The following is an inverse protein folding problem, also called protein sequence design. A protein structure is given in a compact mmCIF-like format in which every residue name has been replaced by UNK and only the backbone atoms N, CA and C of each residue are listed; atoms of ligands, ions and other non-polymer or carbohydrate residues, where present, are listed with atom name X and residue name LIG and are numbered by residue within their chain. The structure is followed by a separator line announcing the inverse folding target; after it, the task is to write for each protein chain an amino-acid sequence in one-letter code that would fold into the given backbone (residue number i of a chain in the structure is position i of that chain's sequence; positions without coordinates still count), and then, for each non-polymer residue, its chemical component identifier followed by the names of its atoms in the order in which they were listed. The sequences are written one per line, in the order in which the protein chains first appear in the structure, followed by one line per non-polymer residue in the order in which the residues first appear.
data_IF_178220534757
#
_entry.id   IF_178220534757
#
_cell.length_a   1.000
_cell.length_b   1.000
_cell.length_c   1.000
_cell.angle_alpha   90.00
_cell.angle_beta   90.00
_cell.angle_gamma   90.00
#
_symmetry.space_group_name_H-M   'P 1'
#
loop_
_entity.id
_entity.type
_entity.pdbx_description
1 polymer ?
#
# COMPACT_ATOMS: atom_id res chain seq x y z
N UNK A 1 32.66 5.57 56.12
CA UNK A 1 32.99 3.95 54.74
C UNK A 1 31.92 3.75 53.98
N UNK A 2 31.10 4.70 53.78
CA UNK A 2 29.96 4.08 53.00
C UNK A 2 29.82 5.65 52.02
N UNK A 3 30.73 5.94 51.46
CA UNK A 3 31.42 7.17 50.49
C UNK A 3 31.95 5.90 49.52
N UNK A 4 31.63 6.50 48.11
CA UNK A 4 32.44 6.30 46.74
C UNK A 4 31.78 4.84 46.51
N UNK A 5 30.40 4.18 46.20
CA UNK A 5 30.15 3.45 45.09
C UNK A 5 29.57 4.03 43.92
N UNK A 6 30.70 4.39 42.90
CA UNK A 6 30.44 4.45 41.20
C UNK A 6 29.48 5.18 40.87
N UNK A 7 29.08 6.25 40.87
CA UNK A 7 28.03 7.62 40.73
C UNK A 7 28.52 8.03 39.33
N UNK A 8 28.87 6.85 37.92
CA UNK A 8 28.81 7.82 37.33
C UNK A 8 28.92 6.54 35.96
N UNK A 9 27.62 5.85 35.89
CA UNK A 9 27.59 5.23 35.27
C UNK A 9 26.94 5.97 33.65
N UNK A 10 27.63 6.34 33.19
CA UNK A 10 27.42 7.13 31.52
C UNK A 10 25.99 7.66 31.11
N UNK A 11 25.72 8.39 30.87
CA UNK A 11 23.84 8.48 30.59
C UNK A 11 24.49 7.76 29.07
N UNK A 12 25.02 7.32 28.52
CA UNK A 12 25.50 6.57 27.14
C UNK A 12 25.21 5.07 27.35
N UNK A 13 25.64 4.54 28.75
CA UNK A 13 25.77 3.04 29.17
C UNK A 13 23.90 3.19 29.44
N UNK A 14 23.65 3.89 29.85
CA UNK A 14 21.89 3.51 30.65
C UNK A 14 21.00 3.53 29.51
N UNK A 15 21.36 4.52 28.39
CA UNK A 15 21.16 4.57 26.63
C UNK A 15 20.82 3.57 26.03
N UNK A 16 22.49 2.61 25.93
CA UNK A 16 22.54 1.91 24.98
C UNK A 16 21.43 0.26 25.89
N UNK A 17 21.74 0.40 27.52
CA UNK A 17 21.32 -0.63 28.14
C UNK A 17 19.48 -0.56 27.81
N UNK A 18 18.78 0.75 27.71
CA UNK A 18 17.55 0.69 27.49
C UNK A 18 17.21 0.73 26.03
N UNK A 19 18.30 0.78 24.81
CA UNK A 19 18.04 0.06 23.38
C UNK A 19 18.29 -0.76 23.48
N UNK A 20 18.49 -1.62 24.22
CA UNK A 20 19.09 -3.18 24.08
C UNK A 20 17.31 -4.03 24.98
N UNK A 21 17.45 -3.10 25.72
CA UNK A 21 15.92 -3.83 26.22
C UNK A 21 14.81 -3.40 25.93
N UNK A 22 14.50 -2.87 24.96
CA UNK A 22 13.39 -2.52 23.74
C UNK A 22 13.62 -3.64 22.98
N UNK A 23 15.12 -3.93 22.09
CA UNK A 23 15.11 -5.08 21.42
C UNK A 23 14.61 -6.48 22.04
N UNK A 24 14.57 -6.64 22.89
CA UNK A 24 14.20 -8.02 24.10
C UNK A 24 12.75 -8.10 24.17
N UNK A 25 12.20 -6.79 24.92
CA UNK A 25 10.82 -6.55 25.32
C UNK A 25 9.71 -7.02 24.08
N UNK A 26 8.58 -7.28 24.70
CA UNK A 26 7.70 -7.56 23.13
C UNK A 26 7.15 -6.65 22.14
N UNK A 27 7.39 -7.09 20.80
CA UNK A 27 7.61 -5.98 19.70
C UNK A 27 6.00 -5.57 20.06
N UNK A 28 5.09 -6.37 20.19
CA UNK A 28 3.50 -5.57 20.19
C UNK A 28 3.28 -4.64 21.28
N UNK A 29 4.02 -4.45 21.96
CA UNK A 29 4.02 -4.04 23.84
C UNK A 29 4.57 -2.50 23.53
N UNK A 30 5.25 -2.11 22.55
CA UNK A 30 6.41 -1.15 22.82
C UNK A 30 5.95 0.30 23.05
N UNK A 31 4.78 0.60 22.76
CA UNK A 31 4.34 1.89 23.32
C UNK A 31 4.00 1.53 25.15
N UNK A 32 3.31 0.60 25.69
CA UNK A 32 3.68 1.02 27.07
C UNK A 32 5.29 0.17 27.38
N UNK A 33 5.96 -0.21 26.83
CA UNK A 33 7.06 -0.75 26.98
C UNK A 33 7.97 1.34 27.45
N UNK A 34 7.74 1.54 26.11
CA UNK A 34 8.42 2.87 26.37
C UNK A 34 7.87 3.90 27.44
N UNK A 35 6.49 4.11 27.67
CA UNK A 35 6.00 4.72 29.35
C UNK A 35 6.80 4.43 30.24
N UNK A 36 6.89 2.65 30.29
CA UNK A 36 7.30 2.49 31.56
C UNK A 36 9.20 2.57 31.53
N UNK A 37 9.63 2.56 30.19
CA UNK A 37 11.20 3.41 30.85
C UNK A 37 11.44 4.34 30.41
N UNK A 38 10.20 5.05 30.34
CA UNK A 38 10.62 7.09 30.85
C UNK A 38 9.73 6.81 32.31
N UNK A 39 9.29 6.46 32.71
CA UNK A 39 8.93 5.87 34.01
C UNK A 39 10.15 5.71 35.02
N UNK A 40 10.96 5.13 34.72
CA UNK A 40 12.22 4.35 35.22
C UNK A 40 13.43 4.87 35.26
N UNK A 41 13.59 6.00 33.95
CA UNK A 41 14.58 6.85 33.27
C UNK A 41 14.34 7.84 33.30
N UNK A 42 14.03 8.84 34.75
CA UNK A 42 13.84 10.45 34.05
C UNK A 42 14.64 11.67 33.56
N UNK A 43 15.85 10.94 33.76
CA UNK A 43 17.04 11.84 32.87
C UNK A 43 17.36 11.80 31.64
N UNK A 44 16.73 10.70 31.06
CA UNK A 44 16.55 10.10 29.38
C UNK A 44 15.72 11.08 28.84
N UNK A 45 15.87 11.96 28.16
CA UNK A 45 14.56 13.04 27.38
C UNK A 45 13.92 11.73 26.88
N UNK A 46 12.23 12.18 26.33
CA UNK A 46 11.50 11.56 25.92
C UNK A 46 11.78 11.85 24.81
N UNK A 47 12.34 12.98 24.16
CA UNK A 47 12.46 13.33 22.57
C UNK A 47 13.59 11.85 21.72
N UNK A 48 15.21 11.53 22.52
CA UNK A 48 15.97 10.79 22.19
C UNK A 48 15.79 9.24 22.16
N UNK A 49 14.80 8.73 23.19
CA UNK A 49 14.02 7.50 22.94
C UNK A 49 13.05 7.34 21.68
N UNK A 50 12.28 8.46 21.47
CA UNK A 50 11.29 8.36 20.45
C UNK A 50 11.94 8.00 19.12
N UNK A 51 13.19 9.10 18.79
CA UNK A 51 13.64 9.36 17.67
C UNK A 51 14.22 7.71 16.85
N UNK A 52 14.42 6.52 17.97
CA UNK A 52 15.05 5.34 18.09
C UNK A 52 14.29 4.54 18.12
N UNK A 53 13.15 4.61 18.77
CA UNK A 53 12.30 3.60 18.71
C UNK A 53 10.79 3.51 17.85
N UNK A 54 11.06 2.95 16.66
CA UNK A 54 10.20 3.15 15.51
C UNK A 54 8.74 2.84 16.17
N UNK A 55 7.80 3.71 16.41
CA UNK A 55 6.57 3.43 16.66
C UNK A 55 5.73 2.75 15.36
N UNK A 56 4.54 2.05 15.36
CA UNK A 56 3.66 1.73 14.57
C UNK A 56 3.06 3.06 14.21
N UNK A 57 3.17 2.99 13.24
CA UNK A 57 2.48 4.38 12.16
C UNK A 57 1.24 4.40 13.09
N UNK A 58 0.49 5.79 13.09
CA UNK A 58 -0.21 6.49 13.00
C UNK A 58 -1.10 7.19 12.19
N UNK A 59 -2.39 6.56 12.00
CA UNK A 59 -3.02 7.22 10.78
C UNK A 59 -3.99 8.56 10.96
N UNK A 60 -4.01 9.82 10.49
CA UNK A 60 -4.87 10.71 10.67
C UNK A 60 -5.33 11.34 9.15
N UNK A 61 -6.77 11.59 9.81
CA UNK A 61 -7.60 12.42 8.47
C UNK A 61 -7.21 13.47 7.93
N UNK A 62 -6.96 14.05 7.29
CA UNK A 62 -7.47 15.14 6.22
C UNK A 62 -8.74 15.92 6.71
N UNK A 63 -8.88 16.62 7.49
CA UNK A 63 -10.08 17.42 7.17
C UNK A 63 -11.07 17.95 5.96
N UNK A 64 -9.44 18.41 5.35
CA UNK A 64 -10.29 19.51 4.18
C UNK A 64 -9.96 18.68 2.61
N UNK A 65 -9.63 17.79 2.78
CA UNK A 65 -9.08 16.64 1.68
C UNK A 65 -10.12 14.85 1.63
N UNK A 66 -10.09 15.15 3.03
CA UNK A 66 -11.02 14.08 3.57
C UNK A 66 -10.17 12.89 3.11
N UNK A 67 -8.81 12.78 3.01
CA UNK A 67 -8.17 11.57 3.04
C UNK A 67 -6.92 11.55 3.94
N UNK A 68 -7.07 10.32 4.12
CA UNK A 68 -5.73 9.80 5.35
C UNK A 68 -4.44 10.25 5.06
N UNK A 69 -3.93 10.06 5.89
CA UNK A 69 -1.35 10.08 6.02
C UNK A 69 -1.54 9.40 7.18
N UNK A 70 -0.44 9.30 7.10
CA UNK A 70 0.68 8.95 8.05
C UNK A 70 1.42 9.85 8.62
N UNK A 71 1.09 9.49 10.25
CA UNK A 71 2.21 10.08 11.25
C UNK A 71 3.67 9.87 11.32
N UNK A 72 4.62 10.24 11.52
CA UNK A 72 5.89 10.45 11.74
C UNK A 72 6.72 11.68 12.37
N UNK A 73 7.84 11.62 13.03
CA UNK A 73 8.31 12.61 13.24
C UNK A 73 9.40 13.15 12.45
N UNK A 74 9.11 13.13 11.05
CA UNK A 74 9.94 14.13 9.98
C UNK A 74 8.51 14.86 9.50
N UNK A 75 7.53 14.36 9.88
CA UNK A 75 6.18 15.64 9.37
C UNK A 75 5.57 16.34 10.30
N UNK A 76 6.20 16.21 12.43
CA UNK A 76 5.80 16.82 13.37
C UNK A 76 6.41 17.91 13.61
N UNK A 77 5.79 18.75 14.08
CA UNK A 77 6.35 20.27 14.75
C UNK A 77 5.58 20.33 15.96
N UNK A 78 6.26 20.22 16.97
CA UNK A 78 5.66 20.24 18.06
C UNK A 78 4.75 18.84 18.46
N UNK A 79 3.32 19.51 18.58
CA UNK A 79 2.15 18.28 18.69
C UNK A 79 0.84 18.62 17.31
N UNK A 80 1.80 18.80 16.40
CA UNK A 80 1.47 19.23 14.94
C UNK A 80 1.87 18.49 13.92
N UNK A 81 0.97 17.85 13.10
CA UNK A 81 1.60 16.85 11.90
C UNK A 81 0.92 17.68 11.14
N UNK A 82 1.96 17.41 9.96
CA UNK A 82 1.39 18.02 8.51
C UNK A 82 1.20 17.28 7.60
N UNK A 83 0.50 17.72 7.06
CA UNK A 83 -0.70 16.61 5.70
C UNK A 83 0.22 17.08 4.44
N UNK A 84 0.52 15.58 3.66
CA UNK A 84 0.93 15.53 2.13
C UNK A 84 0.00 16.14 1.09
N UNK A 85 -1.30 16.66 1.67
CA UNK A 85 -2.37 17.21 0.68
C UNK A 85 -2.71 18.39 0.79
N UNK A 86 -3.05 18.69 1.74
CA UNK A 86 -3.28 19.95 1.94
C UNK A 86 -1.52 21.05 2.31
N UNK A 87 -0.70 20.26 2.42
CA UNK A 87 0.33 21.26 2.86
C UNK A 87 0.46 21.71 4.26
N UNK A 88 -0.68 21.46 5.14
CA UNK A 88 -0.78 22.38 6.49
C UNK A 88 -0.94 21.55 7.93
N UNK A 89 -0.45 22.04 8.82
CA UNK A 89 0.16 21.06 9.87
C UNK A 89 -1.76 21.48 10.91
N UNK A 90 -1.79 20.32 11.12
CA UNK A 90 -3.30 20.05 12.61
C UNK A 90 -2.63 19.52 13.39
N UNK A 91 -2.50 20.21 15.02
CA UNK A 91 -3.32 21.65 14.51
C UNK A 91 -2.47 22.67 14.02
N UNK A 92 -3.04 23.97 13.74
CA UNK A 92 -1.93 24.84 13.22
C UNK A 92 -0.92 25.63 13.55
N UNK A 93 0.29 25.38 13.21
CA UNK A 93 1.47 25.55 13.64
C UNK A 93 2.23 26.42 12.68
N UNK A 94 3.39 26.91 13.12
CA UNK A 94 4.67 27.61 12.11
C UNK A 94 5.35 26.58 11.81
N UNK A 95 5.54 25.38 11.25
CA UNK A 95 6.30 24.37 11.30
C UNK A 95 7.03 24.60 10.05
N UNK A 96 8.40 23.83 9.60
CA UNK A 96 8.96 23.88 8.16
C UNK A 96 9.00 23.34 7.24
N UNK A 97 8.52 24.58 6.29
CA UNK A 97 7.50 24.18 4.98
C UNK A 97 8.85 23.83 3.66
N UNK A 98 8.88 22.39 3.09
CA UNK A 98 9.29 22.66 2.07
C UNK A 98 9.58 23.60 0.81
N UNK A 99 10.12 23.60 0.20
CA UNK A 99 10.66 24.82 -0.98
C UNK A 99 9.57 24.58 -2.40
N UNK A 100 9.20 25.90 -2.95
CA UNK A 100 8.09 25.59 -3.73
C UNK A 100 8.42 24.14 -4.68
N UNK A 101 9.35 24.03 -5.50
CA UNK A 101 9.76 23.17 -6.10
C UNK A 101 9.78 21.35 -5.42
N UNK A 102 10.46 21.41 -4.35
CA UNK A 102 9.92 20.04 -3.55
C UNK A 102 8.94 20.08 -3.45
N UNK A 103 8.24 20.87 -2.91
CA UNK A 103 6.44 20.47 -2.92
C UNK A 103 6.16 20.07 -4.05
N UNK A 104 6.37 20.33 -4.95
CA UNK A 104 5.66 19.70 -6.47
C UNK A 104 6.35 18.76 -7.02
N UNK A 105 7.57 18.08 -6.17
CA UNK A 105 7.89 16.63 -6.27
C UNK A 105 6.79 15.75 -4.99
N UNK A 106 6.73 16.75 -4.15
CA UNK A 106 6.19 15.68 -2.82
C UNK A 106 5.09 15.51 -3.37
N UNK A 107 3.97 16.45 -3.96
CA UNK A 107 3.21 16.12 -4.80
C UNK A 107 2.92 14.85 -5.78
N UNK A 108 3.62 15.09 -6.64
CA UNK A 108 3.87 13.69 -8.09
C UNK A 108 4.01 12.21 -7.26
N UNK A 109 5.28 12.09 -6.47
CA UNK A 109 5.90 11.34 -5.34
C UNK A 109 4.23 10.56 -4.65
N UNK A 110 3.35 11.66 -3.91
CA UNK A 110 2.33 10.97 -2.95
C UNK A 110 1.25 10.50 -4.08
N UNK A 111 0.98 10.86 -5.35
CA UNK A 111 0.10 10.48 -6.12
C UNK A 111 0.76 9.44 -7.25
N UNK A 112 2.20 9.00 -6.75
CA UNK A 112 2.48 7.77 -7.41
C UNK A 112 2.26 6.73 -6.30
N UNK A 113 2.78 6.65 -5.06
CA UNK A 113 2.53 5.20 -3.88
C UNK A 113 0.97 5.70 -3.89
N UNK A 114 -0.17 6.56 -4.24
CA UNK A 114 -1.21 6.08 -3.95
C UNK A 114 -2.08 5.25 -4.81
N UNK A 115 -1.10 5.38 -6.11
CA UNK A 115 -1.40 4.02 -6.77
C UNK A 115 -1.14 2.57 -6.78
N UNK A 116 0.15 2.51 -5.87
CA UNK A 116 0.18 1.43 -4.90
C UNK A 116 -0.36 1.32 -3.99
N UNK A 117 -1.10 1.82 -3.26
CA UNK A 117 -2.14 1.41 -1.92
C UNK A 117 -3.59 0.81 -2.85
N UNK A 118 -3.77 1.07 -4.33
CA UNK A 118 -4.97 0.92 -4.33
C UNK A 118 -5.31 -0.92 -4.87
N UNK A 119 -4.03 -1.67 -4.75
CA UNK A 119 -4.26 -3.21 -4.88
C UNK A 119 -5.54 -4.04 -4.33
N UNK A 120 -5.95 -4.50 -4.93
CA UNK A 120 -7.11 -5.01 -4.28
C UNK A 120 -7.58 -6.21 -3.24
N UNK A 121 -6.08 -6.61 -2.66
CA UNK A 121 -5.89 -7.53 -1.77
C UNK A 121 -5.83 -6.64 -0.60
N UNK A 122 -5.04 -5.70 -0.72
CA UNK A 122 -4.67 -4.90 0.59
C UNK A 122 -5.68 -3.29 0.80
N UNK A 123 -6.02 -3.18 2.10
CA UNK A 123 -6.02 -1.72 2.47
C UNK A 123 -5.24 -0.91 3.17
N UNK A 124 -4.12 -0.20 2.14
CA UNK A 124 -2.84 0.65 3.08
C UNK A 124 -3.55 1.84 2.67
N UNK A 125 -2.48 2.39 3.60
CA UNK A 125 -1.97 4.40 3.66
C UNK A 125 -0.70 4.85 2.88
N UNK A 126 -0.58 4.96 2.39
CA UNK A 126 0.74 5.47 2.10
C UNK A 126 0.90 7.23 2.10
N UNK A 127 1.51 7.64 2.49
CA UNK A 127 2.60 9.02 2.31
C UNK A 127 3.69 9.45 2.46
N UNK A 128 4.48 10.34 1.63
CA UNK A 128 5.62 11.01 1.21
C UNK A 128 5.70 12.17 2.09
N UNK A 129 6.82 12.44 2.53
CA UNK A 129 7.41 13.74 2.61
C UNK A 129 8.89 13.91 2.58
N UNK A 130 9.14 15.24 1.79
CA UNK A 130 10.38 15.78 1.83
C UNK A 130 10.74 16.92 2.79
N UNK A 131 12.03 17.31 2.59
CA UNK A 131 12.80 18.70 3.22
C UNK A 131 13.80 18.83 2.51
N UNK A 132 14.26 20.15 2.59
CA UNK A 132 15.22 20.66 1.69
C UNK A 132 16.94 20.39 2.98
N UNK A 133 18.03 20.01 2.45
CA UNK A 133 19.03 19.95 3.05
C UNK A 133 20.03 21.16 2.56
N UNK A 134 21.18 20.95 2.53
CA UNK A 134 21.76 22.62 2.39
C UNK A 134 22.55 21.74 1.08
N UNK A 135 22.70 20.52 0.69
CA UNK A 135 23.38 19.93 -0.63
C UNK A 135 22.42 19.00 -0.75
N UNK A 136 20.97 19.09 -0.93
CA UNK A 136 19.94 18.29 -1.85
C UNK A 136 18.94 18.81 -1.21
N UNK A 137 18.52 17.27 -0.90
CA UNK A 137 16.83 17.15 -0.47
C UNK A 137 16.86 15.69 0.18
N UNK A 138 16.34 15.38 1.30
CA UNK A 138 15.74 14.07 1.97
C UNK A 138 14.46 13.85 1.91
N UNK A 139 14.07 12.67 2.33
CA UNK A 139 12.54 12.15 2.14
C UNK A 139 12.32 11.17 2.67
N UNK A 140 11.07 10.71 3.42
CA UNK A 140 10.56 9.79 3.93
C UNK A 140 9.36 9.09 3.35
N UNK A 141 9.27 7.57 2.91
CA UNK A 141 8.12 7.47 2.40
C UNK A 141 7.55 6.15 3.35
N UNK A 142 6.39 6.32 3.86
CA UNK A 142 5.52 5.86 4.68
C UNK A 142 4.77 4.78 4.05
N UNK A 143 4.36 3.11 4.40
CA UNK A 143 3.41 2.52 3.89
C UNK A 143 2.78 2.00 4.89
N UNK A 144 1.55 1.61 4.64
CA UNK A 144 0.93 1.02 5.92
C UNK A 144 0.14 -0.36 4.94
N UNK A 145 0.47 -1.89 5.18
CA UNK A 145 -0.23 -2.76 4.64
C UNK A 145 -1.26 -3.45 5.42
N UNK A 146 -2.49 -3.06 5.56
CA UNK A 146 -3.60 -3.92 6.82
C UNK A 146 -4.05 -5.39 5.91
N UNK A 147 -3.15 -6.55 6.00
CA UNK A 147 -4.09 -7.63 5.74
C UNK A 147 -5.19 -8.13 6.36
N UNK A 148 -6.37 -8.54 5.73
CA UNK A 148 -7.50 -9.42 6.47
C UNK A 148 -7.24 -10.00 7.59
N UNK A 149 -6.94 -10.46 8.76
CA UNK A 149 -6.77 -12.03 9.19
C UNK A 149 -7.80 -13.08 8.65
N UNK A 150 -6.89 -13.78 7.98
CA UNK A 150 -7.23 -15.45 7.91
C UNK A 150 -7.71 -16.35 8.94
N UNK A 151 -8.58 -17.07 9.52
CA UNK A 151 -8.90 -17.38 10.79
C UNK A 151 -8.61 -18.72 10.15
N UNK A 152 -7.23 -19.44 10.66
CA UNK A 152 -6.77 -20.59 11.04
C UNK A 152 -7.09 -21.72 12.24
N UNK A 153 -7.75 -22.68 12.02
CA UNK A 153 -7.94 -23.37 13.24
C UNK A 153 -7.06 -23.56 14.32
N UNK A 154 -5.76 -23.54 13.66
CA UNK A 154 -4.34 -23.88 14.43
C UNK A 154 -4.05 -23.10 15.77
N UNK A 155 -4.92 -22.25 16.32
CA UNK A 155 -4.76 -21.44 17.51
C UNK A 155 -3.84 -19.80 16.87
N UNK A 156 -4.43 -19.18 17.92
CA UNK A 156 -4.02 -17.96 17.89
C UNK A 156 -2.35 -17.61 18.16
N UNK A 157 -1.35 -17.61 16.55
CA UNK A 157 0.17 -17.49 16.42
C UNK A 157 0.12 -15.83 16.16
N UNK A 158 0.76 -15.20 16.82
CA UNK A 158 1.63 -13.69 16.68
C UNK A 158 2.66 -14.26 16.67
N UNK A 159 3.12 -13.33 15.49
CA UNK A 159 4.04 -13.22 14.61
C UNK A 159 4.66 -11.11 14.09
N UNK A 160 5.80 -11.30 15.20
CA UNK A 160 5.57 -9.68 15.51
C UNK A 160 7.52 -9.56 15.61
N UNK A 161 7.69 -9.04 14.78
CA UNK A 161 9.42 -7.36 14.71
C UNK A 161 9.59 -7.07 14.26
N UNK A 162 10.70 -6.59 13.65
CA UNK A 162 11.32 -5.00 13.23
C UNK A 162 12.18 -5.83 12.42
N UNK A 163 12.37 -4.88 11.27
CA UNK A 163 13.43 -5.41 10.21
C UNK A 163 14.10 -4.02 9.76
N UNK A 164 15.26 -3.71 9.86
CA UNK A 164 15.83 -2.45 9.39
C UNK A 164 17.14 -3.58 8.23
N UNK A 165 17.56 -2.42 7.04
CA UNK A 165 17.90 -2.82 5.93
C UNK A 165 18.47 -1.61 5.48
N UNK A 166 19.70 -1.34 4.78
CA UNK A 166 20.10 0.25 4.22
C UNK A 166 21.07 -0.56 2.90
N UNK A 167 20.47 0.63 1.78
CA UNK A 167 21.17 0.60 0.38
C UNK A 167 21.20 1.82 -0.04
N UNK A 168 22.35 1.86 -0.45
CA UNK A 168 23.06 3.10 -1.37
C UNK A 168 23.23 2.74 -3.02
N UNK A 169 22.79 3.95 -3.78
CA UNK A 169 23.30 3.69 -5.01
C UNK A 169 23.49 4.20 -5.93
N UNK A 170 24.05 4.77 -7.16
CA UNK A 170 24.48 6.01 -7.31
C UNK A 170 23.65 5.83 -8.77
N UNK A 171 23.07 6.62 -9.32
CA UNK A 171 22.25 6.51 -10.26
C UNK A 171 22.05 8.49 -11.32
N UNK A 172 22.40 8.23 -12.86
CA UNK A 172 22.48 9.06 -13.77
C UNK A 172 20.60 9.58 -13.69
N UNK A 173 21.14 10.95 -13.44
CA UNK A 173 19.58 12.36 -13.77
C UNK A 173 19.69 12.38 -15.60
N UNK A 174 18.69 11.81 -15.83
CA UNK A 174 18.65 12.09 -17.29
C UNK A 174 17.40 12.24 -17.31
N UNK A 175 16.56 13.37 -17.98
CA UNK A 175 14.93 13.88 -18.59
C UNK A 175 14.36 13.23 -17.49
N UNK A 176 14.44 12.44 -16.72
CA UNK A 176 13.53 11.59 -15.69
C UNK A 176 13.42 12.58 -14.36
N UNK A 177 12.31 12.55 -13.74
CA UNK A 177 12.32 12.93 -12.46
C UNK A 177 12.79 12.28 -11.15
N UNK A 178 13.47 12.99 -10.44
CA UNK A 178 14.27 11.69 -9.05
C UNK A 178 13.23 10.81 -8.57
N UNK A 179 12.03 11.62 -8.86
CA UNK A 179 11.23 9.86 -8.31
C UNK A 179 11.39 8.61 -8.82
N UNK A 180 11.49 8.78 -10.10
CA UNK A 180 11.85 7.12 -10.43
C UNK A 180 12.92 6.39 -10.27
N UNK A 181 14.26 7.03 -9.75
CA UNK A 181 15.37 6.68 -9.17
C UNK A 181 14.72 6.05 -7.76
N UNK A 182 14.04 7.02 -6.86
CA UNK A 182 13.57 6.85 -5.57
C UNK A 182 12.65 5.79 -5.42
N UNK A 183 12.14 5.49 -6.65
CA UNK A 183 10.79 4.49 -6.93
C UNK A 183 11.80 2.51 -6.88
N UNK A 184 12.40 2.99 -7.70
CA UNK A 184 13.59 1.98 -8.07
C UNK A 184 14.65 1.48 -7.29
N UNK A 185 14.64 2.09 -6.45
CA UNK A 185 15.75 1.93 -5.05
C UNK A 185 14.61 1.52 -4.32
N UNK A 186 13.33 1.99 -3.87
CA UNK A 186 11.91 1.58 -3.31
C UNK A 186 11.47 0.24 -3.15
N UNK A 187 11.16 -0.21 -4.16
CA UNK A 187 11.32 -1.24 -4.70
C UNK A 187 11.97 -2.49 -5.22
N UNK A 188 13.72 -2.39 -5.01
CA UNK A 188 14.71 -3.46 -4.66
C UNK A 188 14.94 -3.46 -3.51
N UNK A 189 14.85 -2.27 -2.30
CA UNK A 189 14.82 -2.78 -0.70
C UNK A 189 13.24 -3.69 -0.17
N UNK A 190 12.41 -2.97 -1.01
CA UNK A 190 10.73 -3.97 -0.60
C UNK A 190 11.06 -5.52 -1.09
N UNK A 191 11.36 -5.66 -2.04
CA UNK A 191 11.97 -7.09 -2.42
C UNK A 191 12.64 -8.10 -1.57
N UNK A 192 13.87 -7.22 -0.99
CA UNK A 192 14.93 -7.63 0.16
C UNK A 192 14.46 -7.61 1.17
N UNK A 193 13.57 -6.80 1.52
CA UNK A 193 12.94 -7.00 3.05
C UNK A 193 11.88 -8.17 2.82
N UNK A 194 10.99 -8.07 1.86
CA UNK A 194 10.41 -9.59 1.76
C UNK A 194 10.58 -10.56 1.48
N UNK A 195 12.30 -10.71 0.94
CA UNK A 195 12.98 -12.12 1.05
C UNK A 195 13.20 -12.60 2.54
N UNK A 196 13.58 -11.78 2.70
CA UNK A 196 14.75 -11.57 4.92
C UNK A 196 12.99 -11.58 5.47
N UNK A 197 12.52 -11.15 5.14
CA UNK A 197 10.91 -11.45 6.11
C UNK A 197 10.43 -12.58 6.22
N UNK A 198 10.56 -13.71 4.83
CA UNK A 198 10.00 -14.98 4.42
C UNK A 198 10.92 -16.30 5.10
N UNK A 199 12.44 -15.61 5.08
CA UNK A 199 12.82 -16.89 5.03
C UNK A 199 13.40 -16.65 6.90
N UNK A 200 13.28 -15.43 7.49
CA UNK A 200 13.31 -15.47 9.05
C UNK A 200 12.59 -15.47 9.74
N UNK A 201 11.38 -15.22 9.28
CA UNK A 201 9.40 -15.24 10.16
C UNK A 201 9.09 -16.82 9.99
N UNK A 202 9.05 -17.21 8.67
CA UNK A 202 8.43 -18.64 8.03
C UNK A 202 9.64 -19.89 8.05
N UNK A 203 10.81 -19.63 7.73
CA UNK A 203 12.07 -20.40 7.79
C UNK A 203 12.28 -21.00 9.13
N UNK A 204 13.07 -20.16 9.85
CA UNK A 204 13.77 -19.89 11.01
C UNK A 204 12.83 -20.38 12.27
N UNK A 205 11.87 -19.95 12.05
CA UNK A 205 10.46 -19.90 13.25
C UNK A 205 9.95 -21.64 12.96
N UNK A 206 9.81 -21.82 12.34
CA UNK A 206 9.40 -23.33 11.77
C UNK A 206 10.54 -24.28 12.02
N UNK A 207 11.59 -23.72 11.89
CA UNK A 207 12.99 -25.02 11.95
C UNK A 207 13.06 -25.10 13.65
N UNK A 208 13.01 -24.00 14.43
CA UNK A 208 13.01 -23.88 15.79
C UNK A 208 12.00 -25.06 16.26
N UNK A 209 10.12 -24.48 15.61
CA UNK A 209 9.52 -25.21 16.07
C UNK A 209 9.80 -26.43 15.79
N UNK A 210 9.71 -27.05 15.07
CA UNK A 210 9.94 -28.44 14.56
C UNK A 210 11.02 -29.20 15.11
N UNK A 211 12.00 -28.29 15.42
CA UNK A 211 13.17 -29.15 16.23
C UNK A 211 13.07 -29.19 17.46
N UNK A 212 12.15 -28.28 18.31
CA UNK A 212 11.77 -28.43 19.31
C UNK A 212 10.27 -29.24 19.26
N UNK A 213 9.78 -30.10 18.56
CA UNK A 213 8.67 -31.16 18.25
C UNK A 213 9.05 -32.05 17.83
N UNK A 214 9.91 -32.57 17.50
CA UNK A 214 10.81 -33.67 17.00
C UNK A 214 11.91 -34.32 17.94
N UNK A 215 12.06 -32.84 18.65
CA UNK A 215 12.84 -33.66 20.08
C UNK A 215 12.45 -35.03 21.03
N UNK A 216 10.86 -35.05 20.87
CA UNK A 216 10.31 -36.09 21.35
C UNK A 216 9.98 -37.17 20.72
N UNK A 217 10.34 -37.20 19.53
CA UNK A 217 10.16 -38.79 18.33
C UNK A 217 11.46 -38.84 18.08
N UNK A 218 12.25 -39.92 18.83
CA UNK A 218 13.68 -40.41 18.16
C UNK A 218 13.23 -41.55 17.34
N UNK A 219 12.31 -42.27 17.21
CA UNK A 219 11.66 -42.85 15.64
C UNK A 219 11.56 -42.25 14.36
N UNK A 220 11.93 -40.97 14.47
CA UNK A 220 12.07 -40.26 12.81
C UNK A 220 13.22 -40.10 12.10
N UNK A 221 14.51 -40.61 13.73
CA UNK A 221 16.27 -40.49 13.20
C UNK A 221 16.03 -41.59 12.36
N UNK A 222 15.83 -42.76 12.72
CA UNK A 222 15.98 -44.43 12.46
C UNK A 222 15.22 -44.43 10.98
N UNK A 223 14.45 -43.15 10.35
CA UNK A 223 13.73 -43.23 9.73
C UNK A 223 14.12 -42.43 8.43
N UNK A 224 15.09 -41.39 8.85
CA UNK A 224 15.98 -40.30 8.31
C UNK A 224 17.05 -41.46 7.92
N UNK A 225 17.91 -42.21 8.62
CA UNK A 225 18.91 -42.94 8.34
C UNK A 225 19.14 -43.65 7.42
N UNK A 226 17.57 -44.24 7.32
CA UNK A 226 17.03 -45.16 6.52
C UNK A 226 16.50 -44.60 5.12
N UNK A 227 15.99 -43.10 4.81
CA UNK A 227 16.00 -43.00 3.79
C UNK A 227 17.35 -42.06 2.90
N UNK A 228 18.51 -42.05 4.12
CA UNK A 228 19.73 -41.77 3.48
C UNK A 228 20.60 -42.87 3.20
N UNK A 229 20.59 -43.76 3.51
CA UNK A 229 20.89 -45.36 3.33
C UNK A 229 20.55 -45.74 2.01
N UNK A 230 18.60 -45.62 1.73
CA UNK A 230 18.32 -46.45 0.04
C UNK A 230 18.07 -45.20 -0.78
N UNK A 231 18.65 -43.56 -0.64
CA UNK A 231 18.89 -42.28 -1.36
C UNK A 231 20.36 -43.33 -2.08
N UNK A 232 21.53 -43.16 -0.90
CA UNK A 232 22.53 -43.84 -1.07
C UNK A 232 22.22 -44.91 -2.42
N UNK A 233 21.73 -45.99 -1.99
CA UNK A 233 21.86 -47.12 -2.80
C UNK A 233 21.28 -46.98 -4.03
N UNK A 234 20.31 -46.15 -4.26
CA UNK A 234 19.91 -45.70 -5.64
C UNK A 234 20.94 -44.88 -6.61
N UNK A 235 21.33 -44.15 -5.85
CA UNK A 235 22.83 -43.52 -6.60
C UNK A 235 23.63 -44.58 -6.77
N UNK A 236 24.02 -45.29 -6.35
CA UNK A 236 24.98 -46.23 -6.59
C UNK A 236 24.59 -47.43 -7.10
N UNK A 237 23.04 -47.59 -7.79
CA UNK A 237 23.28 -48.57 -8.12
C UNK A 237 21.92 -47.83 -9.93
N UNK A 238 22.03 -46.94 -9.85
CA UNK A 238 21.85 -46.22 -11.40
C UNK A 238 20.53 -46.60 -11.72
N UNK A 239 19.69 -47.24 -10.84
CA UNK A 239 17.99 -47.73 -11.51
C UNK A 239 17.47 -46.17 -12.16
N UNK A 240 16.38 -46.43 -12.91
CA UNK A 240 15.66 -45.47 -12.92
C UNK A 240 14.52 -45.74 -12.42
N UNK A 241 14.07 -44.46 -11.67
CA UNK A 241 13.14 -44.20 -10.79
C UNK A 241 11.59 -44.78 -11.54
N UNK A 242 11.17 -45.86 -11.33
CA UNK A 242 10.01 -46.36 -11.95
C UNK A 242 9.07 -46.12 -10.80
N UNK A 243 7.47 -45.85 -11.18
CA UNK A 243 6.74 -45.34 -10.74
C UNK A 243 5.78 -45.80 -9.32
N UNK A 244 6.41 -46.47 -9.09
CA UNK A 244 6.26 -47.19 -7.24
C UNK A 244 6.45 -45.98 -6.37
N UNK A 245 8.09 -45.29 -6.90
CA UNK A 245 8.63 -44.42 -5.58
C UNK A 245 7.86 -42.99 -5.32
N UNK A 246 7.40 -42.19 -6.01
CA UNK A 246 6.23 -40.94 -5.90
C UNK A 246 5.45 -41.40 -4.68
N UNK A 247 4.82 -42.56 -4.32
CA UNK A 247 3.78 -43.00 -3.48
C UNK A 247 4.44 -42.70 -1.90
N UNK A 248 5.62 -43.30 -2.00
CA UNK A 248 6.58 -42.79 -0.76
C UNK A 248 6.94 -41.29 -0.32
N UNK A 249 7.38 -41.12 -1.32
CA UNK A 249 7.37 -39.18 -1.11
C UNK A 249 5.90 -38.71 -0.96
N UNK A 250 4.99 -38.81 -1.66
CA UNK A 250 3.76 -38.31 -1.27
C UNK A 250 2.66 -39.21 -0.21
N UNK A 251 2.93 -39.56 0.82
CA UNK A 251 2.84 -40.36 2.07
C UNK A 251 1.58 -39.31 3.08
N UNK A 252 1.88 -38.11 2.66
CA UNK A 252 1.25 -36.78 3.58
C UNK A 252 0.61 -36.60 2.56
N UNK A 253 -0.85 -37.72 1.99
CA UNK A 253 -2.32 -36.54 1.10
C UNK A 253 -1.99 -35.08 1.86
N UNK A 254 -1.78 -34.15 1.12
CA UNK A 254 -2.21 -32.60 1.95
C UNK A 254 -3.58 -32.67 2.33
N UNK A 255 -3.93 -32.50 3.85
CA UNK A 255 -4.98 -32.66 4.88
C UNK A 255 -5.80 -32.21 3.77
N UNK A 256 -7.16 -32.80 4.03
CA UNK A 256 -8.36 -32.16 3.29
C UNK A 256 -8.74 -31.11 2.98
N UNK A 257 -8.75 -30.25 4.45
CA UNK A 257 -8.42 -28.59 4.42
C UNK A 257 -8.31 -27.85 3.60
N UNK A 258 -6.59 -28.08 2.96
CA UNK A 258 -5.64 -27.65 1.97
C UNK A 258 -6.74 -27.68 0.59
N UNK A 259 -7.43 -28.43 0.47
CA UNK A 259 -8.38 -28.70 -1.20
C UNK A 259 -9.56 -27.47 -0.89
N UNK A 260 -9.73 -27.70 0.20
CA UNK A 260 -10.89 -26.86 0.90
C UNK A 260 -10.45 -25.42 0.93
N UNK A 261 -9.21 -24.95 1.38
CA UNK A 261 -8.84 -23.96 1.11
C UNK A 261 -8.73 -23.15 -0.55
N UNK A 262 -7.72 -24.16 -0.72
CA UNK A 262 -8.18 -23.69 -3.09
C UNK A 262 -9.30 -24.07 -3.40
N UNK A 263 -10.32 -24.66 -3.24
CA UNK A 263 -11.78 -24.36 -3.59
C UNK A 263 -12.37 -23.20 -3.33
N UNK A 264 -11.98 -23.02 -1.76
CA UNK A 264 -12.99 -21.44 -0.98
C UNK A 264 -12.50 -20.02 -1.97
N UNK A 265 -10.58 -20.54 -2.53
CA UNK A 265 -10.11 -19.13 -3.37
C UNK A 265 -10.50 -19.14 -4.36
N UNK A 266 -10.77 -20.41 -5.17
CA UNK A 266 -11.36 -20.55 -6.43
C UNK A 266 -12.77 -19.95 -6.43
N UNK A 267 -13.67 -20.36 -5.30
CA UNK A 267 -14.84 -20.10 -5.53
C UNK A 267 -14.86 -18.18 -5.11
N UNK A 268 -14.17 -17.60 -4.48
CA UNK A 268 -14.02 -15.94 -4.18
C UNK A 268 -13.71 -15.64 -5.45
N UNK A 269 -12.40 -15.99 -6.22
CA UNK A 269 -12.24 -15.53 -7.57
C UNK A 269 -13.54 -15.50 -8.57
N UNK A 270 -14.18 -16.31 -8.73
CA UNK A 270 -14.88 -16.55 -9.50
C UNK A 270 -16.46 -15.92 -9.14
N UNK A 271 -16.86 -15.27 -7.93
CA UNK A 271 -17.87 -14.75 -7.58
C UNK A 271 -17.49 -13.19 -7.99
N UNK A 272 -16.04 -12.79 -7.68
CA UNK A 272 -15.96 -11.36 -7.55
C UNK A 272 -15.47 -11.34 -9.31
N UNK A 273 -15.39 -12.60 -10.55
CA UNK A 273 -15.36 -11.98 -11.93
C UNK A 273 -17.22 -12.16 -12.62
N UNK A 274 -17.41 -13.24 -11.45
CA UNK A 274 -19.07 -12.49 -11.63
C UNK A 274 -19.50 -11.42 -11.30
N UNK A 275 -19.23 -10.75 -10.26
CA UNK A 275 -19.87 -9.22 -9.85
C UNK A 275 -19.72 -8.52 -11.07
N UNK A 276 -18.01 -8.30 -11.50
CA UNK A 276 -17.65 -7.36 -12.96
C UNK A 276 -18.56 -7.42 -13.83
N UNK A 277 -18.75 -9.11 -13.93
CA UNK A 277 -19.38 -9.60 -15.86
C UNK A 277 -20.97 -8.70 -15.41
N UNK A 278 -21.69 -8.70 -14.02
CA UNK A 278 -23.04 -7.68 -13.62
C UNK A 278 -22.81 -6.72 -13.74
N UNK A 279 -21.62 -6.34 -13.28
CA UNK A 279 -21.54 -4.37 -13.41
C UNK A 279 -21.58 -3.99 -15.11
N UNK A 280 -20.85 -4.92 -15.59
CA UNK A 280 -20.48 -4.33 -17.26
C UNK A 280 -21.81 -5.03 -18.52
N UNK A 281 -22.48 -5.54 -17.51
CA UNK A 281 -24.06 -5.76 -18.35
C UNK A 281 -24.80 -5.02 -17.73
N UNK A 282 -25.06 -4.50 -16.45
CA UNK A 282 -25.91 -2.95 -16.07
C UNK A 282 -25.55 -1.75 -16.95
N UNK A 283 -23.84 -1.74 -17.01
CA UNK A 283 -23.28 -0.72 -17.98
C UNK A 283 -24.12 -0.84 -19.43
N UNK A 284 -23.89 -1.97 -19.92
CA UNK A 284 -24.24 -2.37 -21.46
C UNK A 284 -26.01 -2.34 -21.60
N UNK A 285 -26.94 -2.41 -20.81
CA UNK A 285 -27.81 -2.13 -20.48
C UNK A 285 -27.98 -0.16 -20.99
N UNK A 286 -27.78 0.26 -19.74
CA UNK A 286 -27.40 1.92 -19.69
C UNK A 286 -27.16 2.42 -20.84
N UNK A 287 -26.20 1.54 -21.85
CA UNK A 287 -25.35 2.18 -23.06
C UNK A 287 -26.50 1.91 -24.19
N UNK A 288 -27.40 0.51 -24.10
CA UNK A 288 -28.59 0.55 -25.51
C UNK A 288 -29.54 1.27 -25.17
N UNK A 289 -29.73 1.85 -23.84
CA UNK A 289 -30.71 2.69 -23.77
C UNK A 289 -30.40 3.84 -24.24
N UNK A 290 -29.70 4.47 -23.90
CA UNK A 290 -28.87 5.71 -24.79
C UNK A 290 -28.74 5.97 -25.95
N UNK A 291 -28.38 4.89 -26.96
CA UNK A 291 -28.12 4.53 -28.42
C UNK A 291 -29.64 4.57 -29.09
N UNK A 292 -30.80 3.59 -28.03
CA UNK A 292 -32.06 4.14 -28.38
C UNK A 292 -32.69 5.64 -28.67
N UNK A 293 -32.15 6.75 -27.39
CA UNK A 293 -32.55 7.68 -27.14
C UNK A 293 -31.78 8.56 -28.88
N UNK A 294 -30.49 8.40 -28.78
CA UNK A 294 -29.95 8.78 -30.27
C UNK A 294 -30.84 8.32 -31.34
N UNK A 295 -31.07 7.12 -31.54
CA UNK A 295 -31.70 6.84 -32.56
C UNK A 295 -33.55 7.67 -32.77
N UNK A 296 -33.51 7.76 -32.13
CA UNK A 296 -34.64 8.55 -31.93
C UNK A 296 -35.00 10.06 -32.36
N UNK A 297 -34.13 10.62 -32.07
CA UNK A 297 -33.48 12.06 -32.27
C UNK A 297 -32.78 11.77 -33.90
N UNK A 298 -32.35 11.07 -34.04
CA UNK A 298 -31.81 10.62 -35.63
C UNK A 298 -32.99 10.55 -36.76
N UNK A 299 -33.81 9.93 -35.97
CA UNK A 299 -35.09 10.01 -37.03
C UNK A 299 -36.20 11.20 -37.12
N UNK A 300 -35.63 11.39 -35.92
CA UNK A 300 -36.74 13.29 -35.69
C UNK A 300 -36.19 13.93 -36.45
N UNK A 301 -34.87 14.05 -36.89
CA UNK A 301 -34.20 14.62 -37.62
C UNK A 301 -34.21 14.70 -39.05
N UNK A 302 -33.97 13.32 -39.65
CA UNK A 302 -34.38 12.84 -40.79
C UNK A 302 -35.68 13.00 -41.10
N UNK A 303 -36.59 13.29 -40.26
CA UNK A 303 -38.03 13.38 -40.67
C UNK A 303 -38.33 14.99 -40.92
N UNK A 304 -37.53 15.90 -40.15
CA UNK A 304 -37.66 17.21 -40.23
C UNK A 304 -37.00 17.66 -41.92
N UNK A 305 -35.69 17.07 -42.12
CA UNK A 305 -34.69 17.37 -42.99
C UNK A 305 -35.71 16.74 -44.30
N UNK A 306 -36.79 15.78 -44.39
CA UNK A 306 -37.46 15.23 -44.88
C UNK A 306 -38.57 16.16 -45.47
N UNK A 307 -39.04 16.89 -44.58
CA UNK A 307 -39.86 17.92 -44.39
C UNK A 307 -39.48 19.00 -45.10
N UNK A 308 -37.99 19.62 -44.82
CA UNK A 308 -37.66 20.79 -45.14
C UNK A 308 -36.81 20.21 -46.46
N UNK A 309 -37.21 19.29 -46.74
CA UNK A 309 -36.21 18.80 -48.71
C UNK A 309 -37.63 18.84 -49.43
N UNK A 310 -39.03 18.74 -48.81
CA UNK A 310 -40.41 18.36 -49.37
C UNK A 310 -40.93 20.10 -49.92
N UNK A 311 -40.33 20.69 -48.54
CA UNK A 311 -41.12 22.14 -48.86
C UNK A 311 -40.25 22.90 -49.41
N UNK A 312 -38.58 22.80 -49.77
CA UNK A 312 -37.92 23.64 -50.74
C UNK A 312 -38.72 23.51 -52.39
N UNK A 313 -39.63 22.62 -52.72
CA UNK A 313 -40.58 23.37 -53.99
C UNK A 313 -41.73 24.54 -53.41
N UNK A 314 -41.30 24.76 -52.17
CA UNK A 314 -42.57 25.78 -51.54
C UNK A 314 -41.66 27.20 -50.63
N UNK A 315 -40.97 26.70 -50.16
CA UNK A 315 -40.20 27.91 -49.16
C UNK A 315 -39.19 28.72 -49.50
N UNK A 316 -39.08 29.20 -51.01
CA UNK A 316 -38.02 30.06 -51.44
C UNK A 316 -38.56 31.75 -50.67
N UNK A 317 -39.85 31.81 -50.97
CA UNK A 317 -41.08 32.74 -49.86
C UNK A 317 -41.18 32.98 -48.54
N UNK A 318 -41.56 31.80 -47.82
CA UNK A 318 -41.55 32.00 -46.56
C UNK A 318 -39.86 32.09 -45.21
N UNK A 319 -38.79 31.41 -46.28
CA UNK A 319 -37.42 31.02 -46.05
C UNK A 319 -37.15 33.07 -46.20
N UNK A 320 -37.34 33.73 -46.83
CA UNK A 320 -37.03 35.23 -47.14
C UNK A 320 -38.01 35.86 -46.49
N UNK A 321 -38.74 35.76 -45.94
CA UNK A 321 -39.91 36.32 -44.72
C UNK A 321 -39.44 36.14 -43.13
N UNK A 322 -38.95 34.86 -43.48
CA UNK A 322 -38.31 34.47 -41.74
C UNK A 322 -37.15 34.83 -41.47
N UNK A 323 -36.25 35.30 -42.40
CA UNK A 323 -34.80 35.91 -42.53
C UNK A 323 -35.42 37.47 -42.27
N UNK A 324 -36.28 38.17 -42.78
CA UNK A 324 -36.75 39.16 -42.65
C UNK A 324 -37.20 39.43 -41.17
N UNK A 325 -38.06 39.25 -40.73
CA UNK A 325 -38.55 38.95 -39.47
C UNK A 325 -37.77 38.54 -38.14
N UNK A 326 -36.40 38.28 -38.12
CA UNK A 326 -35.17 37.81 -37.23
C UNK A 326 -34.45 39.32 -37.53
N UNK A 327 -34.02 39.85 -38.91
CA UNK A 327 -33.57 41.13 -38.85
C UNK A 327 -34.20 42.10 -38.24
N UNK A 328 -35.35 42.46 -38.30
CA UNK A 328 -36.66 43.19 -37.55
C UNK A 328 -36.42 42.92 -36.36
N UNK A 329 -36.23 42.09 -35.85
CA UNK A 329 -36.44 41.65 -34.08
C UNK A 329 -35.04 41.99 -33.43
N UNK A 330 -34.09 41.71 -34.36
CA UNK A 330 -32.90 42.01 -34.34
C UNK A 330 -32.61 43.45 -34.16
N UNK A 331 -32.85 44.51 -34.95
CA UNK A 331 -32.65 45.75 -35.07
C UNK A 331 -33.57 46.33 -33.35
N UNK A 332 -34.89 45.90 -33.84
CA UNK A 332 -35.65 46.34 -32.39
C UNK A 332 -35.13 46.10 -30.70
N UNK A 333 -34.26 45.04 -30.82
CA UNK A 333 -33.89 44.73 -30.03
C UNK A 333 -32.49 45.49 -29.40
N UNK A 334 -31.77 45.83 -30.81
CA UNK A 334 -30.59 47.03 -30.34
C UNK A 334 -31.05 48.85 -30.22
N UNK A 335 -32.33 48.89 -30.88
CA UNK A 335 -32.75 50.23 -30.63
C UNK A 335 -33.52 50.20 -29.24
N UNK A 336 -33.71 49.27 -28.59
CA UNK A 336 -34.40 49.22 -27.25
C UNK A 336 -33.11 48.99 -26.19
N UNK A 337 -31.64 48.69 -26.48
CA UNK A 337 -30.92 48.95 -25.77
C UNK A 337 -29.95 50.17 -25.63
N UNK A 338 -30.26 51.13 -26.63
CA UNK A 338 -29.55 52.08 -26.44
C UNK A 338 -30.50 53.60 -26.04
N UNK A 339 -32.07 53.33 -25.60
CA UNK A 339 -32.85 53.79 -24.86
C UNK A 339 -32.92 53.73 -23.14
#
# INVERSE_FOLDING_TARGET
MLSNITTSTSIESQFDSALDLIRHLRPQQVEKNLSNINDLVLDLTEEFLLDIVNQPLKVLRDRIVGKDYLLCDYNRNGDSYRSPWTNTYTPPSNGNLPSDSLRQLEIEANQMFEQYDKMPFDSGVSSVYFWNLENGFAGVILVTINMRPYKTMSGMMNLTGKLIQQLESDHQIADFSHIINIGTIVEQMENKIHQTLNSSYSGKTKDILNSLYNSGNIDESSNVTNKSNYLNNILMEGKNMSDVDFKIFIKNQAPNFYWEILAERARIKLVDQLRENQQLHELLDELINERGELEEKKQQYENFKNIIESTNGINSLLLFKMLQLVQQKQQLAQEKQQL
#
